data_IF_633530944290
#
_entry.id   IF_633530944290
#
_cell.length_a   1.000
_cell.length_b   1.000
_cell.length_c   1.000
_cell.angle_alpha   90.00
_cell.angle_beta   90.00
_cell.angle_gamma   90.00
#
_symmetry.space_group_name_H-M   'P 1'
#
loop_
_entity.id
_entity.type
_entity.pdbx_description
1 polymer ?
#
# COMPACT_ATOMS: atom_id res chain seq x y z
N UNK A 1 -38.65 5.49 79.28
CA UNK A 1 -37.85 4.52 79.19
C UNK A 1 -37.85 4.24 77.58
N UNK A 2 -37.02 5.03 76.98
CA UNK A 2 -36.87 4.83 75.07
C UNK A 2 -35.58 4.97 75.16
N UNK A 3 -35.07 3.72 74.85
CA UNK A 3 -33.62 3.57 74.19
C UNK A 3 -33.55 4.34 72.63
N UNK A 4 -32.64 5.21 72.53
CA UNK A 4 -31.98 5.39 71.02
C UNK A 4 -31.26 4.97 70.47
N UNK A 5 -31.06 4.48 69.53
CA UNK A 5 -30.27 3.44 68.66
C UNK A 5 -29.66 4.77 67.38
N UNK A 6 -29.04 5.12 67.68
CA UNK A 6 -28.09 6.38 66.33
C UNK A 6 -27.41 4.86 65.64
N UNK A 7 -28.56 5.07 63.83
CA UNK A 7 -27.57 4.69 62.98
C UNK A 7 -26.65 5.33 62.05
N UNK A 8 -25.49 5.03 62.36
CA UNK A 8 -24.20 5.52 61.46
C UNK A 8 -24.16 4.87 59.93
N UNK A 9 -24.67 5.45 58.91
CA UNK A 9 -24.04 5.34 57.91
C UNK A 9 -23.36 5.52 57.32
N UNK A 10 -22.57 4.61 57.34
CA UNK A 10 -20.62 4.93 56.87
C UNK A 10 -20.66 5.01 55.33
N UNK A 11 -20.52 6.60 54.87
CA UNK A 11 -20.81 6.91 53.06
C UNK A 11 -19.48 6.58 53.18
N UNK A 12 -19.18 5.15 52.28
CA UNK A 12 -17.77 5.05 51.38
C UNK A 12 -17.98 6.26 50.20
N UNK A 13 -16.76 7.10 50.64
CA UNK A 13 -16.77 7.87 49.43
C UNK A 13 -15.55 7.48 48.43
N UNK A 14 -16.06 6.25 47.41
CA UNK A 14 -15.45 5.62 46.37
C UNK A 14 -14.87 7.27 45.09
N UNK A 15 -13.62 7.58 45.86
CA UNK A 15 -13.03 7.99 44.70
C UNK A 15 -12.55 7.58 43.15
N UNK A 16 -13.50 7.61 42.21
CA UNK A 16 -13.06 7.45 41.00
C UNK A 16 -12.24 8.34 40.45
N UNK A 17 -11.18 7.46 40.35
CA UNK A 17 -9.73 7.88 39.40
C UNK A 17 -9.89 8.65 38.57
N UNK A 18 -10.09 9.69 37.61
CA UNK A 18 -10.61 9.93 37.03
C UNK A 18 -9.44 9.57 36.15
N UNK A 19 -8.78 8.76 35.77
CA UNK A 19 -8.27 8.31 34.46
C UNK A 19 -8.15 9.77 33.17
N UNK A 20 -6.58 10.12 33.64
CA UNK A 20 -5.98 10.79 32.34
C UNK A 20 -6.30 10.67 30.91
N UNK A 21 -7.04 11.50 30.32
CA UNK A 21 -7.44 10.94 28.83
C UNK A 21 -6.16 10.80 27.77
N UNK A 22 -6.26 8.94 27.95
CA UNK A 22 -4.69 8.92 26.92
C UNK A 22 -4.92 9.25 25.82
N UNK A 23 -3.62 10.08 25.77
CA UNK A 23 -3.44 10.98 24.42
C UNK A 23 -3.39 9.90 23.37
N UNK A 24 -4.49 9.76 22.36
CA UNK A 24 -4.08 8.70 21.27
C UNK A 24 -3.08 9.47 20.23
N UNK A 25 -2.15 9.00 19.89
CA UNK A 25 -1.44 9.48 18.82
C UNK A 25 -2.25 9.05 17.32
N UNK A 26 -1.65 9.47 16.40
CA UNK A 26 -2.51 9.71 14.75
C UNK A 26 -1.08 9.36 13.82
N UNK A 27 -0.71 8.37 13.72
CA UNK A 27 0.34 8.19 12.57
C UNK A 27 -0.03 8.00 11.01
N UNK A 28 0.47 8.37 10.34
CA UNK A 28 0.46 8.43 8.57
C UNK A 28 1.23 7.33 8.34
N UNK A 29 1.13 6.25 7.58
CA UNK A 29 1.79 5.40 7.10
C UNK A 29 1.65 5.35 5.09
N UNK A 30 2.84 5.02 4.74
CA UNK A 30 2.75 4.68 3.06
C UNK A 30 2.98 3.16 3.20
N UNK A 31 2.58 2.21 2.59
CA UNK A 31 2.85 1.21 1.62
C UNK A 31 2.88 1.33 0.30
N UNK A 32 4.43 1.74 -0.36
CA UNK A 32 4.41 2.07 -1.29
C UNK A 32 5.23 0.97 -2.41
N UNK A 33 4.20 0.94 -3.34
CA UNK A 33 4.68 -1.04 -4.35
C UNK A 33 5.14 -0.34 -5.48
N UNK A 34 6.25 -1.03 -6.13
CA UNK A 34 6.62 -0.90 -7.52
C UNK A 34 6.71 -2.14 -7.78
N UNK A 35 7.08 -2.36 -9.48
CA UNK A 35 6.64 -3.98 -9.80
C UNK A 35 8.65 -3.71 -11.04
N UNK A 36 9.44 -4.68 -9.99
CA UNK A 36 10.70 -4.72 -10.37
C UNK A 36 11.23 -6.10 -10.58
N UNK A 37 11.96 -6.68 -11.79
CA UNK A 37 12.67 -7.90 -11.39
C UNK A 37 11.44 -9.16 -11.71
N UNK A 38 10.23 -8.88 -11.65
CA UNK A 38 9.07 -9.70 -11.94
C UNK A 38 8.91 -9.93 -10.57
N UNK A 39 9.11 -9.10 -9.63
CA UNK A 39 8.66 -9.09 -8.52
C UNK A 39 8.17 -7.90 -7.81
N UNK A 40 6.71 -7.79 -7.07
CA UNK A 40 6.37 -7.21 -6.43
C UNK A 40 6.93 -6.38 -5.25
N UNK A 41 7.84 -5.54 -4.67
CA UNK A 41 8.64 -4.69 -4.02
C UNK A 41 7.91 -3.48 -3.50
N UNK A 42 7.94 -3.14 -2.09
CA UNK A 42 7.75 -2.52 -0.77
C UNK A 42 8.76 -1.31 -0.62
N UNK A 43 8.66 -0.58 -0.44
CA UNK A 43 9.82 0.62 -0.10
C UNK A 43 9.64 0.41 1.73
N UNK A 44 10.56 0.11 2.31
CA UNK A 44 11.09 0.08 3.30
C UNK A 44 12.04 0.82 4.25
N UNK A 45 12.33 1.63 5.25
CA UNK A 45 13.49 2.58 5.44
C UNK A 45 13.69 1.78 7.38
N UNK A 46 14.89 1.81 7.17
CA UNK A 46 15.36 1.04 8.78
C UNK A 46 15.26 2.56 9.67
N UNK A 47 15.02 2.00 10.79
CA UNK A 47 14.52 2.69 11.59
C UNK A 47 15.44 3.04 13.00
N UNK A 48 15.76 4.63 13.04
CA UNK A 48 17.19 4.46 13.80
C UNK A 48 17.03 4.99 15.17
N UNK A 49 15.63 4.55 16.09
CA UNK A 49 15.27 4.94 17.34
C UNK A 49 14.77 3.56 18.02
N UNK A 50 14.48 4.01 18.81
CA UNK A 50 13.20 2.89 19.45
C UNK A 50 12.27 3.25 19.72
N UNK A 51 10.92 2.39 19.62
CA UNK A 51 11.17 1.25 20.29
C UNK A 51 11.57 0.66 18.46
N UNK A 52 11.83 -0.91 18.40
CA UNK A 52 12.69 -1.43 17.19
C UNK A 52 13.28 -0.66 16.62
N UNK A 53 14.83 -0.68 17.30
CA UNK A 53 15.85 0.38 16.39
C UNK A 53 16.46 -0.97 15.50
N UNK A 54 16.91 -0.02 14.27
CA UNK A 54 17.19 -1.00 12.86
C UNK A 54 16.09 -2.28 12.70
N UNK A 55 15.21 -2.32 12.73
CA UNK A 55 14.15 -2.78 12.28
C UNK A 55 13.71 -1.93 10.57
N UNK A 56 13.10 -2.78 9.91
CA UNK A 56 12.39 -2.10 8.71
C UNK A 56 11.10 -1.40 9.01
N UNK A 57 11.07 -0.02 8.43
CA UNK A 57 9.41 0.41 8.38
C UNK A 57 8.99 0.61 7.49
N UNK A 58 7.81 0.68 6.88
CA UNK A 58 6.81 1.88 6.23
C UNK A 58 7.13 3.23 6.63
N UNK A 59 7.26 3.96 5.59
CA UNK A 59 7.62 5.34 5.45
C UNK A 59 6.41 6.11 5.86
N UNK A 60 6.73 7.07 6.80
CA UNK A 60 5.54 8.27 7.50
C UNK A 60 5.90 8.44 8.62
N UNK A 61 5.13 8.87 9.57
CA UNK A 61 5.31 9.61 10.55
C UNK A 61 4.06 10.11 11.68
N UNK A 62 4.08 10.78 12.60
CA UNK A 62 3.09 11.33 13.11
C UNK A 62 2.43 12.64 11.88
N UNK A 63 0.87 12.43 12.12
CA UNK A 63 0.28 13.11 11.41
C UNK A 63 0.32 14.62 12.87
N UNK A 64 0.87 16.14 11.67
CA UNK A 64 0.73 16.95 12.26
C UNK A 64 -0.68 17.83 12.58
N UNK A 65 -0.49 18.64 13.65
CA UNK A 65 -1.85 19.16 13.69
C UNK A 65 -2.56 20.25 13.05
N UNK A 66 -2.13 20.63 11.93
CA UNK A 66 -2.08 21.60 10.43
C UNK A 66 -2.38 21.28 9.56
N UNK A 67 -2.32 19.60 9.45
CA UNK A 67 -2.65 19.32 7.88
C UNK A 67 -3.61 17.38 8.18
N UNK A 68 -4.15 17.22 7.07
CA UNK A 68 -4.93 16.39 6.41
C UNK A 68 -3.95 15.19 6.44
N UNK A 69 -4.54 13.80 6.39
CA UNK A 69 -3.98 12.67 6.08
C UNK A 69 -3.13 12.67 4.80
N UNK A 70 -3.73 13.09 3.49
CA UNK A 70 -3.43 12.74 2.81
C UNK A 70 -2.34 13.93 2.02
N UNK A 71 -2.07 15.42 2.53
CA UNK A 71 -1.22 16.39 3.07
C UNK A 71 0.11 15.78 3.86
N UNK A 72 -0.09 15.13 4.77
CA UNK A 72 1.03 14.43 5.23
C UNK A 72 1.66 13.00 4.84
N UNK A 73 0.89 12.11 4.43
CA UNK A 73 1.54 11.61 3.53
C UNK A 73 2.45 11.53 2.74
N UNK A 74 2.28 12.44 1.34
CA UNK A 74 2.84 13.31 0.45
C UNK A 74 4.02 13.81 0.70
N UNK A 75 4.07 14.74 1.77
CA UNK A 75 4.75 15.12 2.96
C UNK A 75 6.20 14.27 3.40
N UNK A 76 5.75 13.50 3.94
CA UNK A 76 6.62 12.50 4.98
C UNK A 76 7.36 11.51 3.69
N UNK A 77 6.91 11.05 2.42
CA UNK A 77 7.55 10.47 1.59
C UNK A 77 8.01 11.26 0.57
N UNK A 78 8.07 12.60 0.31
CA UNK A 78 8.94 13.44 0.06
C UNK A 78 10.59 13.91 0.95
N UNK A 79 9.78 14.27 2.08
CA UNK A 79 10.65 14.18 3.19
C UNK A 79 11.53 13.05 3.51
N UNK A 80 11.17 11.90 3.60
CA UNK A 80 11.96 10.97 4.34
C UNK A 80 12.62 9.63 3.38
N UNK A 81 12.16 9.51 2.02
CA UNK A 81 12.64 8.61 1.40
C UNK A 81 12.54 9.13 -0.26
N UNK A 82 12.35 10.38 -0.11
CA UNK A 82 12.82 11.13 -2.12
C UNK A 82 11.57 10.85 -2.64
N UNK A 83 10.73 10.00 -2.48
CA UNK A 83 9.47 9.51 -3.71
C UNK A 83 8.52 10.66 -3.59
N UNK A 84 8.58 11.40 -4.62
CA UNK A 84 7.79 12.60 -5.50
C UNK A 84 6.76 12.04 -6.30
N UNK A 85 7.20 11.23 -6.90
CA UNK A 85 6.67 10.22 -8.32
C UNK A 85 5.55 9.07 -8.09
N UNK A 86 4.46 9.43 -7.23
CA UNK A 86 3.58 8.38 -7.40
C UNK A 86 2.49 8.59 -8.33
N UNK A 87 2.46 7.39 -8.79
CA UNK A 87 0.93 7.55 -9.99
C UNK A 87 -0.26 7.71 -9.84
N UNK A 88 -0.20 6.98 -8.57
CA UNK A 88 -1.54 6.65 -7.49
C UNK A 88 -1.03 6.31 -6.38
N UNK A 89 -2.54 6.99 -5.30
CA UNK A 89 -2.10 7.18 -3.82
C UNK A 89 -3.80 7.07 -3.47
N UNK A 90 -3.79 6.43 -2.44
CA UNK A 90 -5.47 5.71 -1.99
C UNK A 90 -5.25 5.29 -0.32
N UNK A 91 -6.24 5.76 0.08
CA UNK A 91 -6.41 5.15 1.58
C UNK A 91 -6.15 4.15 1.55
N UNK A 92 -5.46 2.76 2.59
CA UNK A 92 -5.74 1.52 2.98
C UNK A 92 -6.19 1.41 3.54
N UNK A 93 -6.40 1.86 4.24
CA UNK A 93 -7.30 1.27 5.77
C UNK A 93 -6.82 2.47 6.73
N UNK A 94 -7.62 1.67 7.85
CA UNK A 94 -6.61 2.01 9.47
C UNK A 94 -6.98 1.33 10.77
N UNK A 95 -5.76 1.41 11.19
CA UNK A 95 -4.77 -0.18 11.79
C UNK A 95 -4.97 0.49 13.17
N UNK A 96 -5.61 -0.07 13.85
CA UNK A 96 -6.01 0.44 15.55
C UNK A 96 -6.33 -0.46 16.34
N UNK A 97 -5.45 -1.64 16.27
CA UNK A 97 -5.37 -2.74 17.51
C UNK A 97 -4.59 -1.64 18.56
N UNK A 98 -4.98 -2.22 19.67
CA UNK A 98 -4.49 -1.66 20.74
C UNK A 98 -3.08 -1.45 21.44
N UNK A 99 -3.06 -2.88 20.66
CA UNK A 99 -1.25 -3.45 21.59
C UNK A 99 0.02 -3.26 20.06
N UNK A 100 -0.67 -2.14 18.87
CA UNK A 100 0.37 -1.96 17.74
C UNK A 100 1.52 -1.50 18.05
N UNK A 101 1.25 -0.42 19.33
CA UNK A 101 2.49 0.38 19.75
C UNK A 101 3.04 0.04 21.10
N UNK A 102 4.41 -0.25 21.42
CA UNK A 102 4.02 -1.04 22.83
C UNK A 102 4.40 0.11 24.18
N UNK A 103 3.95 0.94 23.93
CA UNK A 103 4.31 2.16 24.90
C UNK A 103 2.83 3.18 24.89
N UNK A 104 2.64 3.66 23.76
CA UNK A 104 1.39 4.63 23.70
C UNK A 104 -0.09 3.81 22.74
N UNK A 105 -0.97 4.76 23.03
CA UNK A 105 -2.20 4.30 22.06
C UNK A 105 -2.14 5.31 20.62
N UNK A 106 -1.80 4.18 19.89
CA UNK A 106 -1.76 4.92 17.99
C UNK A 106 -2.10 4.22 17.50
N UNK A 107 -2.90 5.04 16.54
CA UNK A 107 -3.72 4.91 15.21
C UNK A 107 -3.32 5.17 14.25
N UNK A 108 -2.88 4.86 13.34
CA UNK A 108 -2.22 4.58 11.97
C UNK A 108 -3.30 4.78 10.86
N UNK A 109 -3.33 5.45 9.80
CA UNK A 109 -3.68 5.82 8.57
C UNK A 109 -3.09 5.33 7.72
N UNK A 110 -3.54 4.34 6.95
CA UNK A 110 -2.61 3.88 6.03
C UNK A 110 -2.91 3.85 4.41
N UNK A 111 -1.75 3.90 3.93
CA UNK A 111 -1.74 4.36 2.37
C UNK A 111 -1.22 3.77 1.47
N UNK A 112 -2.08 3.45 0.40
CA UNK A 112 -1.34 2.34 -0.82
C UNK A 112 -0.56 3.24 -1.97
N UNK A 113 0.50 3.23 -2.27
CA UNK A 113 1.43 4.48 -3.17
C UNK A 113 1.74 3.42 -4.04
N UNK A 114 1.19 3.56 -5.62
CA UNK A 114 2.28 2.98 -6.72
C UNK A 114 2.95 4.16 -7.28
N UNK A 115 4.51 3.12 -8.31
CA UNK A 115 5.27 3.63 -8.53
C UNK A 115 5.85 2.83 -10.44
N UNK A 116 5.66 3.91 -10.76
CA UNK A 116 5.85 2.98 -11.99
C UNK A 116 7.01 2.07 -12.26
N UNK A 117 7.03 1.03 -13.11
CA UNK A 117 8.61 -0.09 -12.76
C UNK A 117 9.56 1.09 -13.71
N UNK A 118 9.54 1.73 -14.64
CA UNK A 118 10.66 2.72 -15.08
C UNK A 118 10.75 3.79 -14.25
N UNK A 119 10.25 4.21 -13.12
CA UNK A 119 10.91 5.23 -12.28
C UNK A 119 11.72 3.96 -11.51
N UNK A 120 12.88 5.46 -10.94
CA UNK A 120 13.93 4.72 -10.03
C UNK A 120 13.98 5.67 -9.69
N UNK A 121 13.39 6.05 -8.04
CA UNK A 121 14.01 6.88 -7.16
C UNK A 121 15.57 6.95 -6.51
N UNK A 122 15.82 8.12 -6.20
CA UNK A 122 17.27 7.88 -5.60
C UNK A 122 16.89 7.83 -3.86
N UNK A 123 17.42 6.80 -3.66
CA UNK A 123 16.64 6.65 -2.21
C UNK A 123 17.75 6.95 -0.98
N UNK A 124 17.44 7.40 -0.11
CA UNK A 124 18.86 7.06 1.16
C UNK A 124 19.24 6.11 1.17
N UNK A 125 20.08 6.33 2.23
CA UNK A 125 21.12 4.80 2.52
C UNK A 125 20.64 3.70 3.34
N UNK A 126 19.33 4.09 4.27
CA UNK A 126 18.49 3.58 5.08
C UNK A 126 17.48 3.13 4.71
N UNK A 127 17.05 3.22 3.10
CA UNK A 127 15.55 3.44 2.58
C UNK A 127 16.20 2.01 1.73
N UNK A 128 15.36 1.03 0.95
CA UNK A 128 15.30 -0.04 0.46
C UNK A 128 13.92 -0.43 -0.37
N UNK A 129 14.11 -0.97 -1.52
CA UNK A 129 13.16 -1.61 -1.60
C UNK A 129 13.37 -3.53 -1.80
N UNK A 130 11.85 -4.11 -0.70
CA UNK A 130 11.87 -5.32 -0.61
C UNK A 130 10.91 -6.49 -1.26
N UNK A 131 11.28 -7.35 -1.49
CA UNK A 131 9.83 -8.57 -2.15
C UNK A 131 8.94 -8.52 -1.12
N UNK A 132 7.90 -8.21 -1.44
CA UNK A 132 6.87 -8.05 -0.25
C UNK A 132 6.38 -10.02 0.02
N UNK A 133 6.89 -10.94 -0.75
CA UNK A 133 6.78 -12.43 -0.64
C UNK A 133 8.13 -12.87 0.62
N UNK A 134 8.48 -11.70 0.29
CA UNK A 134 9.93 -12.28 1.13
C UNK A 134 10.55 -10.83 2.18
N UNK A 135 9.66 -10.29 3.27
CA UNK A 135 9.68 -9.07 3.89
C UNK A 135 10.89 -9.40 4.79
N UNK A 136 11.38 -8.63 5.39
CA UNK A 136 12.98 -8.32 5.78
C UNK A 136 12.09 -8.09 7.41
N UNK A 137 12.66 -8.63 8.91
CA UNK A 137 11.61 -8.48 9.85
C UNK A 137 11.36 -6.88 10.70
N UNK A 138 9.82 -6.70 10.34
CA UNK A 138 9.24 -5.08 10.17
C UNK A 138 8.99 -5.00 11.28
N UNK A 139 8.98 -3.44 11.82
CA UNK A 139 8.30 -2.68 13.43
C UNK A 139 7.02 -2.80 13.24
N UNK A 140 6.72 -2.81 14.58
CA UNK A 140 4.98 -2.86 14.67
C UNK A 140 4.67 -3.85 13.72
N UNK A 141 3.15 -3.34 13.33
CA UNK A 141 2.13 -3.99 12.85
C UNK A 141 2.63 -3.64 10.80
N UNK A 142 4.05 -3.63 10.61
CA UNK A 142 3.94 -2.90 9.28
C UNK A 142 4.40 -4.07 7.97
N UNK A 143 4.36 -4.94 8.62
CA UNK A 143 4.38 -6.99 7.53
C UNK A 143 2.66 -6.81 7.01
N UNK A 144 1.64 -6.19 8.16
CA UNK A 144 0.62 -6.98 8.02
C UNK A 144 -0.22 -5.60 7.10
N UNK A 145 0.47 -4.36 7.45
CA UNK A 145 -0.05 -3.42 6.56
C UNK A 145 0.37 -3.85 4.91
N UNK A 146 1.81 -4.13 5.01
CA UNK A 146 2.55 -4.30 3.32
C UNK A 146 1.54 -5.14 2.33
N UNK A 147 1.56 -6.43 3.67
CA UNK A 147 0.43 -7.63 2.64
C UNK A 147 -0.70 -6.96 2.68
N UNK A 148 -2.16 -6.22 3.38
CA UNK A 148 -2.97 -5.70 3.05
C UNK A 148 -2.78 -5.10 2.19
N UNK A 149 -1.99 -4.02 1.79
CA UNK A 149 -1.88 -2.80 0.51
C UNK A 149 -1.34 -4.09 -0.83
N UNK A 150 -0.75 -5.03 -0.57
CA UNK A 150 -0.50 -6.28 -1.88
C UNK A 150 -2.32 -6.91 -2.19
N UNK A 151 -2.50 -6.84 -1.22
CA UNK A 151 -4.33 -7.38 -1.23
C UNK A 151 -4.99 -6.77 -1.58
N UNK A 152 -4.87 -5.62 -1.73
CA UNK A 152 -5.75 -4.58 -2.05
C UNK A 152 -5.45 -4.25 -3.58
N UNK A 153 -4.08 -4.07 -3.69
CA UNK A 153 -3.47 -3.88 -5.69
C UNK A 153 -4.48 -5.35 -6.14
N UNK A 154 -4.21 -6.57 -5.85
CA UNK A 154 -4.80 -7.73 -6.24
C UNK A 154 -5.96 -7.81 -6.67
N UNK A 155 -7.25 -6.79 -5.34
CA UNK A 155 -8.52 -7.06 -5.84
C UNK A 155 -8.51 -5.97 -6.89
N UNK A 156 -8.13 -4.67 -6.74
CA UNK A 156 -8.32 -3.45 -7.82
C UNK A 156 -8.12 -3.48 -9.23
N UNK A 157 -6.59 -4.63 -9.06
CA UNK A 157 -6.43 -4.77 -10.60
C UNK A 157 -7.46 -5.92 -11.26
N UNK A 158 -8.63 -6.85 -10.47
CA UNK A 158 -9.26 -7.74 -11.32
C UNK A 158 -10.13 -6.92 -11.33
N UNK A 159 -10.84 -5.10 -11.44
CA UNK A 159 -12.13 -4.90 -11.86
C UNK A 159 -11.94 -2.85 -12.33
N UNK A 160 -10.56 -2.86 -12.13
CA UNK A 160 -10.28 -1.57 -12.53
C UNK A 160 -9.01 -1.28 -13.37
N UNK A 161 -8.86 -0.25 -14.11
CA UNK A 161 -7.45 0.64 -15.22
C UNK A 161 -6.10 0.47 -14.00
N UNK A 162 -5.98 -0.02 -12.62
CA UNK A 162 -5.04 0.60 -11.59
C UNK A 162 -3.83 0.04 -12.70
N UNK A 163 -3.64 -1.03 -13.49
CA UNK A 163 -2.54 -1.39 -14.02
C UNK A 163 -1.80 -0.29 -14.06
N UNK A 164 -2.17 0.91 -14.59
CA UNK A 164 -1.79 2.14 -15.47
C UNK A 164 -0.06 2.75 -14.29
N UNK A 165 -0.86 2.76 -13.16
CA UNK A 165 0.33 2.67 -12.11
C UNK A 165 1.68 2.23 -11.82
N UNK A 166 1.50 1.29 -12.51
CA UNK A 166 2.33 -0.10 -12.13
C UNK A 166 3.45 0.22 -13.48
N UNK A 167 3.17 0.19 -14.62
CA UNK A 167 3.85 0.54 -16.20
C UNK A 167 3.90 1.57 -16.37
N UNK A 168 5.25 1.51 -17.55
CA UNK A 168 5.71 2.86 -18.03
C UNK A 168 4.22 3.48 -19.22
N UNK A 169 4.63 4.78 -19.60
CA UNK A 169 3.66 5.72 -20.19
C UNK A 169 3.13 4.16 -21.41
N UNK A 170 4.32 4.04 -21.97
CA UNK A 170 3.91 2.66 -23.10
C UNK A 170 4.60 2.04 -22.75
N UNK A 171 4.28 0.49 -23.33
CA UNK A 171 4.32 -1.00 -22.62
C UNK A 171 4.28 -1.79 -24.22
N UNK A 172 5.04 -2.42 -24.20
CA UNK A 172 4.47 -4.04 -24.42
C UNK A 172 3.78 -4.61 -23.83
N UNK A 173 2.70 -5.88 -24.53
CA UNK A 173 1.82 -6.98 -23.92
C UNK A 173 2.64 -7.61 -23.12
N UNK A 174 4.27 -7.94 -23.24
CA UNK A 174 4.67 -9.05 -22.59
C UNK A 174 5.30 -7.90 -21.23
N UNK A 175 5.16 -6.68 -20.97
CA UNK A 175 6.11 -6.02 -19.86
C UNK A 175 4.45 -5.98 -19.46
N UNK A 176 3.47 -6.10 -19.98
CA UNK A 176 2.33 -5.68 -19.25
C UNK A 176 1.89 -6.95 -18.33
N UNK A 177 1.95 -8.18 -19.18
CA UNK A 177 1.80 -9.66 -18.53
C UNK A 177 2.78 -10.17 -16.90
N UNK A 178 4.16 -9.50 -17.71
CA UNK A 178 5.10 -9.50 -16.47
C UNK A 178 4.42 -8.84 -15.30
N UNK A 179 3.91 -7.83 -15.43
CA UNK A 179 3.35 -6.72 -14.71
C UNK A 179 2.45 -7.59 -13.71
N UNK A 180 1.37 -7.78 -13.86
CA UNK A 180 0.47 -8.57 -13.93
C UNK A 180 0.39 -9.73 -13.46
N UNK A 181 1.37 -10.94 -13.49
CA UNK A 181 1.62 -12.13 -13.20
C UNK A 181 2.36 -11.66 -11.97
N UNK A 182 3.28 -10.71 -11.37
CA UNK A 182 3.96 -10.58 -10.10
C UNK A 182 2.63 -9.71 -9.10
N UNK A 183 2.25 -8.50 -9.62
CA UNK A 183 1.27 -7.73 -8.61
C UNK A 183 -0.10 -9.16 -8.47
N UNK A 184 -0.51 -10.32 -9.12
CA UNK A 184 -0.95 -10.87 -8.61
C UNK A 184 -0.83 -12.51 -8.25
N UNK A 185 0.83 -12.56 -8.43
CA UNK A 185 1.31 -13.88 -7.84
C UNK A 185 0.97 -15.20 -8.32
N UNK A 186 0.48 -15.06 -9.79
CA UNK A 186 0.65 -16.16 -10.56
C UNK A 186 -0.08 -15.94 -11.89
N UNK A 187 0.14 -17.16 -13.00
CA UNK A 187 0.91 -16.85 -14.36
C UNK A 187 -0.76 -16.23 -15.26
N UNK A 188 -0.09 -15.68 -15.50
CA UNK A 188 -1.53 -14.44 -16.33
C UNK A 188 -0.97 -14.30 -18.03
N UNK A 189 -1.75 -15.52 -18.78
CA UNK A 189 -1.99 -15.58 -20.13
C UNK A 189 -2.19 -14.46 -21.04
N UNK A 190 -0.97 -14.05 -22.03
CA UNK A 190 -1.40 -13.05 -22.29
C UNK A 190 -2.42 -12.78 -23.52
N UNK A 191 -2.70 -14.00 -23.91
CA UNK A 191 -3.92 -13.54 -24.64
C UNK A 191 -5.48 -13.41 -24.16
N UNK A 192 -5.04 -13.85 -22.98
CA UNK A 192 -6.67 -13.42 -22.13
C UNK A 192 -6.33 -12.07 -21.05
N UNK A 193 -5.08 -11.82 -21.38
CA UNK A 193 -4.70 -10.79 -20.30
C UNK A 193 -5.24 -9.66 -21.59
N UNK A 194 -4.79 -9.35 -23.25
CA UNK A 194 -5.35 -8.67 -23.54
C UNK A 194 -6.31 -8.66 -24.17
N UNK A 195 -7.28 -9.87 -24.13
CA UNK A 195 -8.68 -9.74 -24.72
C UNK A 195 -9.45 -8.78 -23.51
N UNK A 196 -9.30 -9.24 -22.20
CA UNK A 196 -9.94 -9.10 -20.96
C UNK A 196 -9.74 -7.05 -20.76
N UNK A 197 -8.43 -7.08 -21.04
CA UNK A 197 -8.43 -5.02 -20.97
C UNK A 197 -8.79 -4.73 -22.26
N UNK A 198 -8.36 -5.02 -23.58
CA UNK A 198 -9.51 -4.42 -24.88
C UNK A 198 -10.63 -4.54 -24.67
N UNK A 199 -11.66 -5.63 -24.19
CA UNK A 199 -12.97 -5.82 -23.87
C UNK A 199 -13.41 -4.99 -22.47
N UNK A 200 -12.26 -4.09 -21.92
CA UNK A 200 -12.65 -3.36 -20.82
C UNK A 200 -12.62 -1.66 -21.17
N UNK A 201 -12.18 -1.59 -22.86
CA UNK A 201 -11.77 -0.08 -23.22
C UNK A 201 -10.77 0.49 -23.14
N UNK A 202 -9.77 -0.18 -21.98
CA UNK A 202 -8.62 0.22 -21.39
C UNK A 202 -7.02 0.19 -22.04
N UNK A 203 -6.80 -0.70 -23.24
CA UNK A 203 -5.79 -0.29 -23.67
C UNK A 203 -5.82 -0.04 -25.33
N UNK A 204 -5.04 1.28 -25.50
CA UNK A 204 -5.24 1.35 -26.89
C UNK A 204 -3.40 1.47 -27.54
N UNK A 205 -3.21 0.90 -29.09
CA UNK A 205 -2.17 0.71 -29.41
C UNK A 205 -1.35 2.18 -29.82
N UNK A 206 -0.16 2.15 -29.52
CA UNK A 206 0.08 3.60 -30.16
C UNK A 206 0.56 3.68 -31.20
N UNK A 207 0.71 3.12 -32.25
CA UNK A 207 1.13 2.47 -33.50
C UNK A 207 2.46 2.32 -33.71
N UNK A 208 3.29 2.35 -32.71
CA UNK A 208 4.67 2.18 -32.68
C UNK A 208 5.37 1.17 -32.46
N UNK A 209 6.36 0.32 -32.67
CA UNK A 209 6.70 -0.43 -32.26
C UNK A 209 8.34 -0.08 -31.59
N UNK A 210 9.18 -1.19 -30.79
CA UNK A 210 10.16 -1.59 -30.45
C UNK A 210 11.03 -2.07 -31.42
N UNK A 211 12.08 -1.77 -31.10
CA UNK A 211 13.34 -2.26 -32.87
C UNK A 211 12.82 -4.23 -32.31
N UNK A 212 13.62 -4.72 -33.35
CA UNK A 212 13.45 -6.34 -32.90
C UNK A 212 14.39 -6.65 -32.32
N UNK A 213 14.14 -7.88 -31.39
CA UNK A 213 15.46 -7.97 -30.65
C UNK A 213 16.55 -8.81 -31.36
N UNK A 214 17.36 -9.21 -30.62
CA UNK A 214 18.84 -9.95 -31.32
C UNK A 214 18.62 -11.07 -32.23
N UNK A 215 17.53 -11.34 -31.23
CA UNK A 215 17.11 -13.15 -31.83
C UNK A 215 16.10 -12.80 -33.03
N UNK A 216 15.87 -11.59 -34.07
CA UNK A 216 15.14 -11.35 -34.63
C UNK A 216 13.85 -11.60 -34.58
N UNK A 217 13.06 -11.64 -35.45
CA UNK A 217 11.08 -11.84 -35.57
C UNK A 217 10.51 -10.16 -35.33
N UNK A 218 8.57 -10.56 -35.23
CA UNK A 218 8.07 -9.25 -35.65
C UNK A 218 8.53 -8.33 -34.24
N UNK A 219 8.81 -6.69 -34.94
CA UNK A 219 8.88 -5.94 -33.50
C UNK A 219 7.89 -5.55 -32.50
N UNK A 220 8.13 -5.76 -31.52
CA UNK A 220 6.86 -5.85 -30.41
C UNK A 220 5.88 -4.33 -30.25
N UNK A 221 4.76 -4.41 -30.81
CA UNK A 221 4.15 -2.94 -30.54
C UNK A 221 3.95 -2.67 -28.91
N UNK A 222 3.74 -1.41 -29.21
CA UNK A 222 3.60 -0.84 -28.14
C UNK A 222 1.70 -0.14 -27.92
N UNK A 223 1.44 -0.13 -26.69
CA UNK A 223 0.68 0.20 -26.04
C UNK A 223 0.54 0.86 -25.39
N UNK A 224 -0.55 1.76 -24.47
CA UNK A 224 -1.03 2.70 -23.08
C UNK A 224 -2.34 2.14 -22.97
N UNK A 225 -2.47 2.95 -21.55
CA UNK A 225 -3.79 3.15 -21.23
C UNK A 225 -4.51 4.22 -21.72
N UNK A 226 -5.64 3.62 -21.61
CA UNK A 226 -6.38 5.21 -22.61
C UNK A 226 -6.98 6.21 -21.38
N UNK A 227 -6.49 5.93 -20.19
CA UNK A 227 -6.51 6.79 -19.38
C UNK A 227 -5.61 6.79 -17.90
N UNK A 228 -4.98 7.42 -17.47
CA UNK A 228 -4.24 7.44 -15.91
C UNK A 228 -4.85 7.45 -14.80
N UNK A 229 -6.35 8.02 -14.86
CA UNK A 229 -6.78 8.27 -13.74
C UNK A 229 -7.38 6.99 -13.20
N UNK A 230 -7.65 6.19 -11.93
CA UNK A 230 -8.54 5.52 -11.55
C UNK A 230 -9.83 5.16 -12.22
N UNK A 231 -10.30 4.39 -12.50
CA UNK A 231 -11.49 3.66 -13.19
C UNK A 231 -11.88 2.65 -12.68
N UNK A 232 -13.38 2.28 -12.25
CA UNK A 232 -14.02 0.82 -12.34
C UNK A 232 -14.37 0.77 -14.04
N UNK A 233 -13.63 -0.35 -14.21
CA UNK A 233 -13.86 -0.85 -15.86
C UNK A 233 -14.95 -2.18 -16.01
N UNK A 234 -14.52 -2.45 -14.97
CA UNK A 234 -15.63 -3.85 -15.28
C UNK A 234 -16.38 -4.33 -13.45
N UNK A 235 -17.31 -3.86 -13.18
CA UNK A 235 -17.72 -4.29 -11.73
C UNK A 235 -17.91 -5.87 -11.96
N UNK A 236 -17.86 -6.53 -12.82
CA UNK A 236 -17.99 -8.32 -12.94
C UNK A 236 -17.41 -8.89 -13.00
N UNK A 237 -16.42 -8.45 -13.75
CA UNK A 237 -14.90 -9.06 -14.31
C UNK A 237 -13.87 -9.82 -13.41
N UNK A 238 -13.28 -10.59 -12.98
CA UNK A 238 -12.50 -10.66 -12.07
C UNK A 238 -11.16 -11.65 -12.59
N UNK A 239 -10.23 -11.09 -12.39
CA UNK A 239 -8.98 -11.58 -12.71
C UNK A 239 -8.33 -12.76 -11.77
N UNK A 240 -9.43 -13.55 -10.72
CA UNK A 240 -9.07 -14.84 -10.12
C UNK A 240 -7.72 -15.65 -10.46
N UNK A 241 -7.44 -15.92 -9.31
CA UNK A 241 -6.52 -17.40 -9.55
C UNK A 241 -7.38 -18.58 -9.94
N UNK A 242 -6.56 -19.26 -10.84
CA UNK A 242 -7.34 -20.73 -11.68
C UNK A 242 -8.09 -21.48 -10.56
N UNK A 243 -7.72 -21.55 -9.46
CA UNK A 243 -8.09 -22.54 -8.11
C UNK A 243 -8.42 -21.62 -7.25
N UNK A 244 -9.43 -20.21 -7.01
CA UNK A 244 -9.45 -19.64 -6.14
C UNK A 244 -11.12 -20.28 -5.39
N UNK A 245 -11.32 -20.60 -4.31
CA UNK A 245 -12.15 -21.15 -3.43
C UNK A 245 -13.67 -20.22 -3.85
N UNK A 246 -14.66 -20.51 -4.83
CA UNK A 246 -15.97 -19.74 -4.89
C UNK A 246 -16.69 -19.66 -3.88
#
# INVERSE_FOLDING_TARGET
>A
MVENMSDHSTRRNGKASAESPQNTEHEVLASVLRLRDDALQVLLWQRAREPHLHRWSLPGGRLADDEDVETSIRRQLAEKVDVRHLTHVEQLGVFSAPDRHPSSRVVASAFLGLVPSDVDPELPSDTRWHAVDELPATAFDHEDIALASRERLRAKLSYTNIGFALVPHEFTISTLRRTYTAALGYQVAPTNLQRVLARRGVLEPTGRSLPAGPAGGRPPALFRFTCRDLRITDPFAVLRPPNAPS
#
